data_IF_492473231441
#
_entry.id   IF_492473231441
#
_cell.length_a   1.000
_cell.length_b   1.000
_cell.length_c   1.000
_cell.angle_alpha   90.00
_cell.angle_beta   90.00
_cell.angle_gamma   90.00
#
_symmetry.space_group_name_H-M   'P 1'
#
loop_
_entity.id
_entity.type
_entity.pdbx_description
1 polymer ?
#
# COMPACT_ATOMS: atom_id res chain seq x y z
N UNK A 1 44.99 45.05 -3.89
CA UNK A 1 45.60 43.68 -4.19
C UNK A 1 45.18 43.38 -5.62
N UNK A 2 45.84 43.38 -6.38
CA UNK A 2 45.34 42.79 -7.98
C UNK A 2 45.05 41.50 -7.79
N UNK A 3 43.53 41.28 -8.02
CA UNK A 3 42.99 39.68 -7.94
C UNK A 3 44.11 39.50 -9.32
N UNK A 4 44.65 38.04 -8.76
CA UNK A 4 45.44 37.39 -9.82
C UNK A 4 44.25 36.57 -10.55
N UNK A 5 43.85 36.75 -12.02
CA UNK A 5 42.98 36.15 -12.66
C UNK A 5 43.08 34.30 -12.97
N UNK A 6 44.43 34.48 -12.77
CA UNK A 6 44.79 32.75 -12.67
C UNK A 6 44.67 31.92 -11.42
N UNK A 7 44.43 32.60 -10.09
CA UNK A 7 43.93 31.95 -9.09
C UNK A 7 42.44 31.89 -8.72
N UNK A 8 41.97 32.98 -9.36
CA UNK A 8 40.31 33.17 -9.80
C UNK A 8 39.41 31.70 -10.78
N UNK A 9 40.27 31.50 -11.57
CA UNK A 9 40.09 30.27 -12.22
C UNK A 9 40.28 28.95 -11.64
N UNK A 10 41.56 28.97 -10.77
CA UNK A 10 41.66 27.70 -10.53
C UNK A 10 40.83 27.30 -9.04
N UNK A 11 40.69 28.83 -8.40
CA UNK A 11 39.59 27.81 -7.20
C UNK A 11 38.38 28.01 -7.52
N UNK A 12 37.73 28.75 -8.93
CA UNK A 12 36.26 28.12 -9.85
C UNK A 12 36.66 26.74 -9.93
N UNK A 13 37.40 26.36 -10.79
CA UNK A 13 37.79 24.68 -10.80
C UNK A 13 37.59 23.82 -10.16
N UNK A 14 38.34 23.94 -8.94
CA UNK A 14 38.09 23.25 -8.06
C UNK A 14 36.67 23.39 -7.42
N UNK A 15 36.10 24.45 -7.20
CA UNK A 15 34.82 24.53 -6.59
C UNK A 15 33.65 23.61 -7.50
N UNK A 16 34.21 23.67 -9.20
CA UNK A 16 32.74 23.10 -9.48
C UNK A 16 33.50 21.52 -9.75
N UNK A 17 34.27 21.23 -9.90
CA UNK A 17 35.00 19.64 -9.19
C UNK A 17 34.48 19.15 -8.23
N UNK A 18 34.51 19.90 -7.02
CA UNK A 18 33.78 18.96 -5.54
C UNK A 18 31.85 18.85 -6.17
N UNK A 19 31.79 20.32 -6.76
CA UNK A 19 30.18 19.94 -6.94
C UNK A 19 29.90 18.58 -8.38
N UNK A 20 30.82 18.38 -9.19
CA UNK A 20 30.39 17.65 -10.15
C UNK A 20 30.48 15.78 -8.82
N UNK A 21 32.00 16.03 -7.87
CA UNK A 21 32.27 14.68 -7.44
C UNK A 21 30.92 14.91 -6.70
N UNK A 22 30.29 15.75 -5.87
CA UNK A 22 29.23 15.43 -4.63
C UNK A 22 27.93 15.37 -5.59
N UNK A 23 27.45 15.42 -6.33
CA UNK A 23 26.29 14.90 -7.40
C UNK A 23 26.50 14.07 -7.69
N UNK A 24 27.81 13.22 -8.25
CA UNK A 24 27.95 12.03 -8.64
C UNK A 24 27.94 11.14 -7.40
N UNK A 25 28.44 11.36 -6.39
CA UNK A 25 28.56 10.53 -4.98
C UNK A 25 27.00 10.44 -4.55
N UNK A 26 26.49 11.50 -4.19
CA UNK A 26 24.51 11.25 -4.27
C UNK A 26 23.68 10.60 -5.44
N UNK A 27 24.23 10.87 -6.45
CA UNK A 27 23.30 9.93 -7.72
C UNK A 27 24.09 8.36 -7.46
N UNK A 28 25.02 8.52 -7.54
CA UNK A 28 25.67 7.15 -6.74
C UNK A 28 24.86 6.31 -5.34
N UNK A 29 24.85 7.13 -4.49
CA UNK A 29 24.73 6.36 -3.50
C UNK A 29 22.79 6.47 -3.05
N UNK A 30 21.95 6.55 -4.52
CA UNK A 30 20.45 6.33 -4.78
C UNK A 30 20.87 5.68 -5.57
N UNK A 31 21.27 5.71 -6.90
CA UNK A 31 20.91 4.97 -8.31
C UNK A 31 21.39 3.16 -7.48
N UNK A 32 22.43 3.02 -7.19
CA UNK A 32 23.14 1.73 -6.73
C UNK A 32 22.23 1.00 -5.49
N UNK A 33 21.74 1.53 -4.76
CA UNK A 33 20.76 1.06 -3.72
C UNK A 33 19.22 0.85 -4.48
N UNK A 34 19.00 1.32 -5.23
CA UNK A 34 17.86 1.36 -6.14
C UNK A 34 17.94 -0.07 -6.96
N UNK A 35 18.84 -0.39 -7.79
CA UNK A 35 19.27 -1.34 -8.49
C UNK A 35 19.71 -2.65 -7.82
N UNK A 36 20.63 -2.75 -6.59
CA UNK A 36 20.04 -3.44 -5.69
C UNK A 36 19.02 -4.09 -5.17
N UNK A 37 18.26 -2.73 -4.40
CA UNK A 37 17.40 -3.13 -3.84
C UNK A 37 16.50 -3.77 -5.09
N UNK A 38 16.17 -3.45 -6.56
CA UNK A 38 15.29 -4.21 -7.15
C UNK A 38 16.31 -5.43 -7.86
N UNK A 39 16.87 -6.19 -7.74
CA UNK A 39 17.87 -6.84 -8.26
C UNK A 39 17.70 -8.16 -6.82
N UNK A 40 17.47 -7.43 -5.30
CA UNK A 40 17.41 -8.50 -3.97
C UNK A 40 15.98 -8.40 -3.56
N UNK A 41 14.94 -8.22 -3.57
CA UNK A 41 13.40 -8.24 -3.69
C UNK A 41 12.65 -8.68 -4.55
N UNK A 42 13.45 -9.17 -5.89
CA UNK A 42 12.64 -9.90 -6.44
C UNK A 42 13.70 -11.18 -6.33
N UNK A 43 12.96 -12.61 -5.19
CA UNK A 43 13.72 -13.85 -5.30
C UNK A 43 13.52 -14.79 -6.78
N UNK A 44 14.73 -14.57 -7.57
CA UNK A 44 15.10 -15.58 -8.36
C UNK A 44 14.39 -16.89 -8.81
N UNK A 45 14.31 -17.29 -7.34
CA UNK A 45 13.60 -18.59 -7.60
C UNK A 45 11.54 -18.41 -7.17
N UNK A 46 11.03 -16.91 -7.47
CA UNK A 46 9.36 -17.26 -7.46
C UNK A 46 9.22 -17.51 -9.18
N UNK A 47 9.94 -17.34 -9.99
CA UNK A 47 9.25 -17.53 -11.76
C UNK A 47 8.96 -18.29 -11.85
N UNK A 48 9.71 -19.63 -11.21
CA UNK A 48 9.91 -20.78 -12.06
C UNK A 48 8.73 -22.53 -11.32
N UNK A 49 8.29 -22.06 -10.01
CA UNK A 49 7.55 -23.16 -10.11
C UNK A 49 5.69 -22.61 -8.75
N UNK A 50 5.27 -21.67 -8.44
CA UNK A 50 3.97 -21.52 -8.11
C UNK A 50 3.36 -20.61 -8.46
N UNK A 51 2.40 -21.51 -9.34
CA UNK A 51 0.59 -20.48 -9.42
C UNK A 51 0.32 -20.32 -8.33
N UNK A 52 0.68 -19.51 -7.30
CA UNK A 52 0.35 -19.46 -6.11
C UNK A 52 -1.19 -18.43 -6.47
N UNK A 53 -2.22 -19.46 -6.40
CA UNK A 53 -3.84 -18.78 -6.05
C UNK A 53 -4.17 -17.72 -5.27
N UNK A 54 -5.09 -16.44 -6.26
CA UNK A 54 -4.67 -15.47 -5.27
C UNK A 54 -5.77 -15.68 -3.65
N UNK A 55 -6.40 -16.23 -3.48
CA UNK A 55 -6.94 -17.10 -2.19
C UNK A 55 -5.57 -17.21 -1.34
N UNK A 56 -4.42 -17.53 -2.05
CA UNK A 56 -3.44 -17.83 -0.96
C UNK A 56 -2.32 -16.27 -0.98
N UNK A 57 -2.47 -15.57 -1.69
CA UNK A 57 -2.00 -14.23 -1.91
C UNK A 57 -2.37 -13.85 -0.59
N UNK A 58 -3.62 -13.57 -1.08
CA UNK A 58 -4.46 -12.43 0.07
C UNK A 58 -4.27 -13.22 1.41
N UNK A 59 -4.54 -14.58 1.78
CA UNK A 59 -4.07 -14.90 3.09
C UNK A 59 -3.32 -14.96 3.69
N UNK A 60 -2.33 -15.18 3.06
CA UNK A 60 -0.76 -15.14 3.39
C UNK A 60 -0.18 -14.00 3.93
N UNK A 61 0.32 -13.68 5.37
CA UNK A 61 0.91 -12.64 5.43
C UNK A 61 1.90 -12.26 4.76
N UNK A 62 2.87 -13.26 4.15
CA UNK A 62 3.87 -13.16 3.46
C UNK A 62 3.71 -12.46 1.81
N UNK A 63 2.34 -13.04 1.21
CA UNK A 63 2.11 -12.64 -0.38
C UNK A 63 1.26 -11.04 -0.55
N UNK A 64 -0.01 -11.07 1.15
CA UNK A 64 -0.19 -10.04 0.81
C UNK A 64 0.95 -8.77 1.19
N UNK A 65 2.00 -8.88 2.00
CA UNK A 65 3.09 -7.92 1.81
C UNK A 65 4.15 -8.08 0.64
N UNK A 66 3.68 -8.67 0.10
CA UNK A 66 4.82 -8.21 -1.52
C UNK A 66 3.51 -7.97 -2.40
N UNK A 67 2.41 -8.06 -2.29
CA UNK A 67 1.47 -7.55 -3.24
C UNK A 67 1.07 -5.83 -2.63
N UNK A 68 1.40 -5.52 -1.59
CA UNK A 68 1.75 -3.73 -0.74
C UNK A 68 2.86 -3.37 -1.75
N UNK A 69 4.14 -4.23 -1.61
CA UNK A 69 5.07 -3.56 -2.54
C UNK A 69 5.11 -3.01 -3.93
N UNK A 70 4.23 -4.15 -4.60
CA UNK A 70 3.86 -4.07 -6.00
C UNK A 70 3.53 -3.03 -5.56
N UNK A 71 2.32 -2.65 -5.51
CA UNK A 71 1.01 -2.10 -5.59
C UNK A 71 1.64 -0.55 -5.13
N UNK A 72 3.26 -0.49 -4.29
CA UNK A 72 3.70 0.95 -3.72
C UNK A 72 4.71 1.22 -4.87
N UNK A 73 5.51 0.14 -5.74
CA UNK A 73 6.37 0.21 -6.92
C UNK A 73 5.52 0.42 -8.04
N UNK A 74 4.26 -0.04 -7.90
CA UNK A 74 3.52 0.97 -9.67
C UNK A 74 2.61 1.98 -9.25
N UNK A 75 2.68 2.45 -7.88
CA UNK A 75 2.33 3.53 -7.72
C UNK A 75 0.83 3.78 -7.37
N UNK A 76 0.19 2.61 -7.81
CA UNK A 76 -0.88 2.98 -7.34
C UNK A 76 -1.69 2.56 -6.74
N UNK A 77 -2.51 3.78 -6.14
CA UNK A 77 -2.97 4.37 -4.70
C UNK A 77 -4.46 3.59 -4.24
N UNK A 78 -5.26 3.45 -5.49
CA UNK A 78 -6.32 3.17 -5.26
C UNK A 78 -6.71 1.42 -4.43
N UNK A 79 -5.71 0.60 -5.17
CA UNK A 79 -5.52 -0.47 -4.96
C UNK A 79 -4.84 -0.92 -3.50
N UNK A 80 -3.92 0.04 -3.30
CA UNK A 80 -3.23 0.43 -2.21
C UNK A 80 -3.95 0.40 -1.17
N UNK A 81 -5.20 1.25 -0.81
CA UNK A 81 -6.23 1.72 0.06
C UNK A 81 -6.87 0.55 0.11
N UNK A 82 -6.91 -0.21 -1.34
CA UNK A 82 -8.05 -1.22 -1.02
C UNK A 82 -7.71 -2.36 0.11
N UNK A 83 -6.70 -3.35 -0.34
CA UNK A 83 -5.27 -3.61 0.10
C UNK A 83 -5.60 -3.42 1.74
N UNK A 84 -5.43 -1.77 1.97
CA UNK A 84 -5.31 -1.70 3.51
C UNK A 84 -7.14 -1.92 4.25
N UNK A 85 -7.76 -1.69 3.39
CA UNK A 85 -8.97 -1.52 3.92
C UNK A 85 -9.26 -3.32 4.02
N UNK A 86 -9.09 -3.95 3.28
CA UNK A 86 -9.49 -5.85 3.50
C UNK A 86 -8.69 -5.81 4.64
N UNK A 87 -7.67 -5.18 4.94
CA UNK A 87 -6.97 -5.84 5.84
C UNK A 87 -7.20 -5.68 7.46
N UNK A 88 -7.92 -4.32 7.27
CA UNK A 88 -8.30 -3.77 8.56
C UNK A 88 -9.80 -4.48 8.75
N UNK A 89 -10.70 -4.36 8.04
CA UNK A 89 -11.79 -5.27 7.70
C UNK A 89 -11.93 -7.01 8.23
N UNK A 90 -11.11 -7.51 7.61
CA UNK A 90 -10.65 -8.95 8.05
C UNK A 90 -10.61 -8.65 9.40
N UNK A 91 -9.21 -8.48 10.05
CA UNK A 91 -8.82 -8.62 10.95
C UNK A 91 -9.24 -8.03 12.65
N UNK A 92 -10.81 -6.97 12.09
CA UNK A 92 -11.89 -6.85 12.71
C UNK A 92 -12.76 -7.91 12.44
N UNK A 93 -13.15 -8.54 11.57
CA UNK A 93 -14.21 -9.61 11.49
C UNK A 93 -13.64 -10.61 12.45
N UNK A 94 -12.29 -11.11 12.70
CA UNK A 94 -11.59 -12.13 13.13
C UNK A 94 -11.82 -11.90 15.15
N UNK A 95 -11.53 -10.67 15.29
CA UNK A 95 -11.28 -10.62 16.73
C UNK A 95 -12.94 -9.91 16.73
N UNK A 96 -14.02 -10.40 15.82
CA UNK A 96 -15.39 -9.47 16.25
C UNK A 96 -15.30 -10.74 18.18
N UNK A 97 -15.39 -11.18 18.31
CA UNK A 97 -15.81 -12.60 19.20
C UNK A 97 -15.14 -12.37 20.66
N UNK A 98 -13.88 -11.46 20.32
CA UNK A 98 -12.92 -11.66 21.50
C UNK A 98 -12.65 -10.53 21.89
N UNK A 99 -13.11 -9.67 21.22
CA UNK A 99 -13.36 -8.08 21.59
C UNK A 99 -14.48 -7.46 22.34
N UNK A 100 -14.60 -6.61 23.11
CA UNK A 100 -15.39 -5.97 23.79
C UNK A 100 -15.92 -5.29 22.65
N UNK A 101 -17.58 -4.91 23.27
CA UNK A 101 -18.39 -4.51 22.31
C UNK A 101 -17.73 -2.78 21.82
N UNK A 102 -17.73 -2.30 22.94
CA UNK A 102 -16.78 -0.74 23.37
C UNK A 102 -15.56 -0.55 22.29
N UNK A 103 -14.95 -1.68 22.41
CA UNK A 103 -13.56 -1.25 21.30
C UNK A 103 -14.03 -2.33 19.70
N UNK A 104 -15.09 -2.98 19.90
CA UNK A 104 -15.33 -3.20 18.44
C UNK A 104 -16.20 -2.09 17.84
N UNK A 105 -16.90 -1.58 18.27
CA UNK A 105 -17.60 -0.28 17.72
C UNK A 105 -16.66 0.97 17.68
N UNK A 106 -15.64 1.23 18.34
CA UNK A 106 -14.54 2.03 17.81
C UNK A 106 -13.48 1.49 16.84
N UNK A 107 -13.33 0.39 16.57
CA UNK A 107 -12.58 -0.11 15.70
C UNK A 107 -13.63 -0.08 14.49
N UNK A 108 -14.88 -0.41 14.08
CA UNK A 108 -15.68 -0.14 13.27
C UNK A 108 -15.52 1.19 12.73
N UNK A 109 -16.11 2.37 13.73
CA UNK A 109 -16.42 3.81 13.04
C UNK A 109 -14.78 4.59 12.65
N UNK A 110 -13.79 3.94 12.96
CA UNK A 110 -12.50 4.00 12.17
C UNK A 110 -12.19 3.33 10.90
N UNK A 111 -12.33 2.00 10.91
CA UNK A 111 -12.61 1.61 9.52
C UNK A 111 -13.38 2.24 8.45
N UNK A 112 -14.65 2.60 9.11
CA UNK A 112 -15.62 3.29 8.27
C UNK A 112 -15.74 4.77 7.88
N UNK A 113 -15.28 5.57 8.53
CA UNK A 113 -14.61 6.63 8.50
C UNK A 113 -13.47 6.67 7.44
N UNK A 114 -12.39 6.08 8.15
CA UNK A 114 -11.26 6.11 7.10
C UNK A 114 -11.25 5.38 5.38
N UNK A 115 -12.50 4.83 5.31
CA UNK A 115 -12.30 3.69 3.72
C UNK A 115 -13.63 4.19 3.25
N UNK A 116 -14.27 3.99 3.97
CA UNK A 116 -15.82 4.38 3.32
C UNK A 116 -16.77 5.25 3.41
N UNK A 117 -16.43 6.22 4.56
CA UNK A 117 -17.11 7.40 4.23
C UNK A 117 -16.40 8.53 3.17
N UNK A 118 -17.20 8.97 2.26
CA UNK A 118 -16.71 9.58 0.95
C UNK A 118 -15.91 10.98 1.24
N UNK A 119 -15.72 11.46 2.57
CA UNK A 119 -14.49 12.27 2.83
C UNK A 119 -13.60 12.24 3.92
N UNK A 120 -13.53 10.68 3.83
CA UNK A 120 -12.41 9.90 4.39
C UNK A 120 -10.67 9.39 3.78
N UNK A 121 -9.83 10.32 4.66
CA UNK A 121 -8.58 9.76 3.58
C UNK A 121 -8.21 9.01 2.82
N UNK A 122 -8.78 7.46 3.11
CA UNK A 122 -8.49 6.45 2.27
C UNK A 122 -9.95 5.86 1.46
N UNK A 123 -10.56 6.77 1.24
CA UNK A 123 -11.80 6.45 0.83
C UNK A 123 -11.71 5.40 -0.46
N UNK A 124 -12.22 4.18 -0.68
CA UNK A 124 -12.51 3.08 -1.19
C UNK A 124 -13.57 3.44 -1.92
N UNK A 125 -13.56 2.89 -3.43
CA UNK A 125 -14.81 2.88 -4.67
C UNK A 125 -15.91 1.77 -3.66
N UNK A 126 -16.83 1.73 -3.34
CA UNK A 126 -17.78 0.69 -3.40
C UNK A 126 -18.96 0.32 -3.92
N UNK A 127 -19.89 -0.20 -4.14
CA UNK A 127 -21.51 -0.32 -4.78
C UNK A 127 -22.06 0.67 -3.58
N UNK A 128 -23.03 1.19 -4.14
CA UNK A 128 -23.75 2.13 -3.30
C UNK A 128 -24.77 1.02 -2.45
N UNK A 129 -25.05 -0.04 -2.90
CA UNK A 129 -26.15 -0.84 -1.88
C UNK A 129 -24.88 -1.19 -0.41
N UNK A 130 -23.95 -1.22 -1.21
CA UNK A 130 -22.71 -1.75 -0.06
C UNK A 130 -22.77 -0.64 1.03
N UNK A 131 -22.64 0.38 0.23
CA UNK A 131 -22.79 1.86 1.40
C UNK A 131 -23.94 1.49 2.60
N UNK A 132 -25.22 2.00 1.43
CA UNK A 132 -26.57 1.78 2.40
C UNK A 132 -26.60 0.57 3.31
N UNK A 133 -26.04 -0.43 2.89
CA UNK A 133 -26.32 -1.56 3.92
C UNK A 133 -25.72 -1.41 4.96
N UNK A 134 -24.65 -1.05 4.99
CA UNK A 134 -23.44 -0.72 6.17
C UNK A 134 -24.25 0.34 6.89
N UNK A 135 -24.95 1.45 6.31
CA UNK A 135 -25.76 2.44 7.17
C UNK A 135 -27.08 1.88 7.90
N UNK A 136 -27.78 0.75 7.37
CA UNK A 136 -29.13 0.52 7.79
C UNK A 136 -28.62 -1.01 8.87
N UNK A 137 -27.43 -1.57 8.51
CA UNK A 137 -27.08 -2.52 9.67
C UNK A 137 -26.51 -1.63 10.60
N UNK A 138 -25.85 -0.60 10.37
CA UNK A 138 -25.28 0.32 12.19
C UNK A 138 -26.62 0.87 12.65
N UNK A 139 -27.35 1.46 11.90
CA UNK A 139 -28.42 2.42 12.54
C UNK A 139 -29.91 0.97 13.23
N UNK A 140 -30.17 0.15 12.57
CA UNK A 140 -31.05 -0.95 13.07
C UNK A 140 -30.78 -1.98 14.15
N UNK A 141 -29.27 -1.62 14.37
CA UNK A 141 -29.02 -2.44 15.79
C UNK A 141 -28.12 -2.20 16.42
N UNK A 142 -28.66 -2.22 18.11
CA UNK A 142 -27.64 -1.88 19.19
C UNK A 142 -26.45 -2.44 19.29
N UNK A 143 -25.76 -3.10 18.60
CA UNK A 143 -24.33 -3.86 18.56
C UNK A 143 -24.14 -3.85 16.70
N UNK A 144 -22.89 -3.41 16.26
CA UNK A 144 -22.74 -3.48 15.04
C UNK A 144 -22.28 -5.07 14.50
N UNK A 145 -23.49 -6.11 13.81
CA UNK A 145 -23.21 -6.91 13.17
C UNK A 145 -22.07 -7.12 12.47
N UNK A 146 -21.56 -8.88 12.87
CA UNK A 146 -20.05 -9.08 12.48
C UNK A 146 -20.09 -9.32 11.05
N UNK A 147 -21.14 -8.85 10.10
CA UNK A 147 -21.27 -9.61 8.74
C UNK A 147 -21.26 -7.66 8.01
N UNK A 148 -21.30 -6.85 8.72
CA UNK A 148 -21.32 -5.67 8.55
C UNK A 148 -20.17 -5.34 7.12
N UNK A 149 -19.11 -5.60 7.01
CA UNK A 149 -18.02 -5.03 5.94
C UNK A 149 -17.92 -6.57 5.11
N UNK A 150 -18.66 -7.48 4.58
CA UNK A 150 -18.89 -9.18 4.11
C UNK A 150 -18.96 -8.32 2.77
N UNK A 151 -20.00 -7.63 2.21
CA UNK A 151 -20.36 -7.58 1.37
C UNK A 151 -18.90 -6.35 0.49
N UNK A 152 -18.42 -5.36 0.72
CA UNK A 152 -16.92 -4.82 0.54
C UNK A 152 -16.25 -5.51 0.44
N UNK A 153 -15.35 -6.55 1.86
CA UNK A 153 -14.55 -7.24 1.74
C UNK A 153 -14.63 -8.22 0.34
N UNK A 154 -15.49 -8.52 0.09
CA UNK A 154 -15.78 -9.30 -1.63
C UNK A 154 -15.60 -8.93 -2.48
N UNK A 155 -16.19 -7.83 -2.50
CA UNK A 155 -16.15 -6.37 -4.12
C UNK A 155 -14.41 -6.11 -3.82
N UNK A 156 -14.00 -5.93 -2.47
CA UNK A 156 -12.52 -5.47 -2.58
C UNK A 156 -11.70 -6.64 -3.01
N UNK A 157 -11.97 -7.54 -2.80
CA UNK A 157 -11.54 -9.18 -3.67
C UNK A 157 -11.04 -9.43 -4.64
N UNK A 158 -12.72 -9.10 -5.13
CA UNK A 158 -13.10 -9.48 -6.62
C UNK A 158 -12.40 -8.24 -7.55
N UNK A 159 -12.09 -6.89 -7.37
CA UNK A 159 -11.84 -5.65 -7.88
C UNK A 159 -10.33 -6.24 -7.63
N UNK A 160 -9.54 -6.21 -6.53
CA UNK A 160 -7.76 -6.79 -6.59
C UNK A 160 -7.84 -8.13 -7.35
N UNK A 161 -8.53 -9.56 -7.33
CA UNK A 161 -8.74 -10.32 -8.46
C UNK A 161 -8.52 -10.13 -9.61
N UNK A 162 -9.29 -9.06 -10.54
CA UNK A 162 -9.55 -8.47 -11.48
C UNK A 162 -8.74 -8.36 -12.24
N UNK A 163 -7.79 -7.68 -11.33
CA UNK A 163 -6.45 -6.45 -11.98
C UNK A 163 -5.53 -6.96 -11.48
N UNK A 164 -5.18 -8.01 -10.71
CA UNK A 164 -4.20 -8.41 -10.44
C UNK A 164 -3.75 -10.06 -10.81
N UNK A 165 -5.22 -10.99 -10.53
CA UNK A 165 -5.51 -12.04 -11.11
C UNK A 165 -5.02 -12.70 -12.18
N UNK A 166 -5.03 -11.53 -13.66
CA UNK A 166 -4.58 -12.07 -14.65
C UNK A 166 -3.00 -12.12 -14.67
N UNK A 167 -2.13 -10.91 -14.03
CA UNK A 167 -0.75 -10.68 -13.96
C UNK A 167 -0.21 -10.65 -12.84
N UNK A 168 0.01 -12.11 -12.60
CA UNK A 168 1.85 -12.10 -11.86
C UNK A 168 2.52 -12.27 -12.89
N UNK A 169 3.40 -11.48 -13.70
CA UNK A 169 4.18 -11.89 -14.24
C UNK A 169 5.06 -13.08 -14.32
N UNK A 170 5.05 -14.08 -15.17
CA UNK A 170 6.12 -15.42 -14.45
C UNK A 170 7.63 -14.65 -14.93
#
# INVERSE_FOLDING_TARGET
>A
TVLDPGNLYADGLISWSYIICVGALLSFSIVVPLQIYKSYLIPKNLSDHIELDQTTILHSKIGINYLKMHLFAVHDLDNIRSVLFWQNAVSWRKAYNTTSVIVREENFTRIFETFIERKGMMHISISVDAYEQMIDDSDRTKNIPKHIFELSIKQTEEALSSTYGRQVPK
#
